data_IF_983551102709
#
_entry.id   IF_983551102709
#
_cell.length_a   1.000
_cell.length_b   1.000
_cell.length_c   1.000
_cell.angle_alpha   90.00
_cell.angle_beta   90.00
_cell.angle_gamma   90.00
#
_symmetry.space_group_name_H-M   'P 1'
#
loop_
_entity.id
_entity.type
_entity.pdbx_description
1 polymer ?
#
# COMPACT_ATOMS: atom_id res chain seq x y z
N UNK A 1 33.88 6.67 3.51
CA UNK A 1 32.72 5.31 3.34
C UNK A 1 31.24 5.71 3.25
N UNK A 2 30.96 5.06 2.56
CA UNK A 2 29.12 5.76 2.83
C UNK A 2 28.34 4.75 4.04
N UNK A 3 28.27 5.42 5.04
CA UNK A 3 27.69 5.09 6.49
C UNK A 3 26.13 4.67 6.69
N UNK A 4 25.58 5.78 6.11
CA UNK A 4 24.13 5.50 6.10
C UNK A 4 23.42 4.92 5.06
N UNK A 5 21.86 4.79 5.51
CA UNK A 5 21.29 4.38 4.48
C UNK A 5 19.16 4.88 4.70
N UNK A 6 19.20 5.33 3.51
CA UNK A 6 17.95 6.45 3.21
C UNK A 6 16.80 5.05 3.02
N UNK A 7 15.57 5.46 3.65
CA UNK A 7 14.35 4.94 3.13
C UNK A 7 13.14 5.93 3.25
N UNK A 8 12.65 5.50 1.88
CA UNK A 8 11.93 6.43 1.05
C UNK A 8 10.33 5.58 1.67
N UNK A 9 9.21 6.42 1.89
CA UNK A 9 8.32 6.17 2.80
C UNK A 9 7.17 6.77 1.80
N UNK A 10 6.39 6.08 1.28
CA UNK A 10 5.02 6.74 0.45
C UNK A 10 3.92 6.28 0.95
N UNK A 11 3.73 6.80 2.14
CA UNK A 11 2.13 6.88 2.60
C UNK A 11 0.94 7.24 1.73
N UNK A 12 -0.09 7.19 2.33
CA UNK A 12 -0.88 7.58 1.86
C UNK A 12 -1.88 8.93 1.78
N UNK A 13 -0.84 9.68 3.12
CA UNK A 13 -1.08 11.00 2.62
C UNK A 13 -0.38 12.03 2.85
N UNK A 14 1.19 11.56 2.69
CA UNK A 14 2.33 12.12 2.95
C UNK A 14 3.44 11.15 2.17
N UNK A 15 4.69 11.59 1.54
CA UNK A 15 6.19 10.81 1.32
C UNK A 15 6.63 11.59 2.46
N UNK A 16 7.84 10.25 2.72
CA UNK A 16 9.18 10.75 3.56
C UNK A 16 9.61 10.43 3.06
N UNK A 17 11.17 11.17 3.50
CA UNK A 17 12.72 10.17 3.15
C UNK A 17 13.32 10.23 5.09
N UNK A 18 13.44 9.66 5.26
CA UNK A 18 14.46 9.19 6.18
C UNK A 18 16.09 8.73 6.10
N UNK A 19 16.93 9.30 6.87
CA UNK A 19 18.50 8.85 6.87
C UNK A 19 18.60 7.99 8.18
N UNK A 20 18.71 6.67 7.98
CA UNK A 20 19.50 5.97 9.28
C UNK A 20 21.12 6.01 9.13
N UNK A 21 21.74 5.81 10.53
CA UNK A 21 23.04 5.48 10.78
C UNK A 21 22.83 3.83 11.02
N UNK A 22 24.21 3.14 11.15
CA UNK A 22 24.33 1.86 11.45
C UNK A 22 23.45 1.04 12.53
N UNK A 23 23.38 1.62 13.74
CA UNK A 23 22.61 1.60 14.70
C UNK A 23 20.99 1.58 14.80
N UNK A 24 20.44 2.06 13.79
CA UNK A 24 18.83 2.21 13.33
C UNK A 24 18.60 3.89 13.88
N UNK A 25 19.38 4.61 14.34
CA UNK A 25 18.93 5.58 14.88
C UNK A 25 18.45 7.10 13.60
N UNK A 26 17.62 7.33 13.52
CA UNK A 26 16.95 8.89 13.17
C UNK A 26 18.10 9.87 12.08
N UNK A 27 19.04 9.91 11.74
CA UNK A 27 19.80 10.92 11.42
C UNK A 27 18.85 12.23 11.01
N UNK A 28 17.96 11.93 9.94
CA UNK A 28 17.56 13.14 9.22
C UNK A 28 16.11 12.66 8.89
N UNK A 29 14.74 13.73 9.18
CA UNK A 29 13.78 13.60 8.31
C UNK A 29 13.38 14.66 7.28
N UNK A 30 12.38 14.37 6.52
CA UNK A 30 11.61 15.22 5.53
C UNK A 30 10.84 14.57 4.89
N UNK A 31 9.54 15.25 5.56
CA UNK A 31 8.22 15.14 5.20
C UNK A 31 7.29 16.20 3.95
N UNK A 32 6.49 15.52 2.88
CA UNK A 32 5.33 16.31 2.45
C UNK A 32 4.52 15.72 2.02
N UNK A 33 2.79 16.73 2.44
CA UNK A 33 1.96 15.89 1.70
C UNK A 33 1.85 15.92 0.62
N UNK A 34 0.45 15.27 0.12
CA UNK A 34 0.34 15.38 -1.29
C UNK A 34 -1.40 15.54 -0.78
N UNK A 35 -1.81 15.74 -1.87
CA UNK A 35 -3.46 16.48 -2.22
C UNK A 35 -4.05 14.75 -2.56
N UNK A 36 -5.29 14.47 -1.63
CA UNK A 36 -6.23 13.87 -1.59
C UNK A 36 -7.64 13.97 -2.33
N UNK A 37 -7.81 13.18 -3.76
CA UNK A 37 -8.83 13.85 -5.12
C UNK A 37 -9.44 13.05 -4.81
N UNK A 38 -11.12 13.56 -4.41
CA UNK A 38 -11.94 12.97 -4.46
C UNK A 38 -13.04 13.02 -5.21
N UNK A 39 -13.08 13.16 -6.41
CA UNK A 39 -13.72 13.32 -7.66
C UNK A 39 -15.47 12.84 -7.51
N UNK A 40 -15.99 12.05 -6.79
CA UNK A 40 -17.10 11.42 -6.43
C UNK A 40 -17.46 10.46 -5.12
N UNK A 41 -18.38 10.47 -4.37
CA UNK A 41 -18.28 9.59 -2.99
C UNK A 41 -17.65 8.39 -3.40
N UNK A 42 -17.14 7.92 -2.58
CA UNK A 42 -16.45 6.41 -2.17
C UNK A 42 -15.12 6.40 -3.26
N UNK A 43 -14.96 7.73 -4.21
CA UNK A 43 -13.76 7.75 -5.11
C UNK A 43 -12.55 8.49 -4.41
N UNK A 44 -11.55 7.66 -4.60
CA UNK A 44 -10.38 8.12 -3.75
C UNK A 44 -9.15 7.82 -4.70
N UNK A 45 -8.04 9.06 -5.53
CA UNK A 45 -7.35 9.11 -6.51
C UNK A 45 -5.69 9.85 -5.59
N UNK A 46 -4.62 9.66 -6.03
CA UNK A 46 -3.33 10.93 -5.91
C UNK A 46 -3.08 11.17 -7.29
N UNK A 47 -2.02 12.39 -7.40
CA UNK A 47 -1.57 12.42 -8.57
C UNK A 47 -0.32 11.67 -8.65
N UNK A 48 -0.06 10.69 -9.59
CA UNK A 48 1.27 10.04 -9.80
C UNK A 48 2.61 11.19 -9.63
N UNK A 49 2.12 11.88 -10.46
CA UNK A 49 3.39 12.88 -10.76
C UNK A 49 3.77 13.77 -9.42
N UNK A 50 2.68 14.25 -9.16
CA UNK A 50 3.07 14.94 -7.78
C UNK A 50 3.46 13.83 -6.84
N UNK A 51 3.08 12.55 -6.54
CA UNK A 51 4.15 11.41 -5.59
C UNK A 51 5.28 11.61 -6.25
N UNK A 52 6.01 11.69 -7.31
CA UNK A 52 6.93 11.60 -7.99
C UNK A 52 7.50 12.77 -7.86
N UNK A 53 7.45 14.21 -7.44
CA UNK A 53 7.64 15.59 -7.32
C UNK A 53 8.25 15.48 -5.65
N UNK A 54 7.56 15.33 -4.99
CA UNK A 54 7.47 15.19 -3.17
C UNK A 54 8.58 13.78 -3.01
N UNK A 55 9.11 12.64 -3.61
CA UNK A 55 10.14 11.84 -3.58
C UNK A 55 11.10 12.67 -3.69
N UNK A 56 11.08 13.66 -4.67
CA UNK A 56 12.25 14.12 -4.96
C UNK A 56 12.79 15.24 -4.44
N UNK A 57 12.17 15.89 -3.78
CA UNK A 57 11.82 16.99 -2.95
C UNK A 57 12.26 16.70 -1.28
N UNK A 58 11.34 15.27 -0.83
CA UNK A 58 11.72 14.86 0.77
C UNK A 58 13.41 13.89 0.88
N UNK A 59 13.74 13.40 -0.73
CA UNK A 59 15.08 13.28 -0.27
C UNK A 59 16.14 13.97 -0.52
N UNK A 60 16.11 15.01 -1.38
CA UNK A 60 17.21 16.39 -1.76
C UNK A 60 16.79 17.36 -0.02
N UNK A 61 15.51 16.97 0.77
CA UNK A 61 15.55 18.03 2.13
C UNK A 61 16.26 17.07 2.91
N UNK A 62 15.84 15.69 3.14
CA UNK A 62 16.42 14.61 4.31
C UNK A 62 18.23 14.89 4.08
N UNK A 63 18.67 14.51 3.32
CA UNK A 63 20.10 15.21 2.64
C UNK A 63 20.42 15.96 3.34
N UNK A 64 20.61 17.48 2.80
CA UNK A 64 20.58 18.78 3.69
C UNK A 64 20.49 19.04 4.58
N UNK A 65 19.08 18.68 5.37
CA UNK A 65 18.59 18.65 6.80
C UNK A 65 20.24 17.61 7.44
N UNK A 66 20.43 16.61 7.16
CA UNK A 66 21.78 15.65 7.60
C UNK A 66 23.32 16.44 7.55
N UNK A 67 23.01 17.94 6.53
CA UNK A 67 24.69 17.99 5.92
C UNK A 67 25.22 16.59 5.10
N UNK A 68 24.51 15.75 4.58
CA UNK A 68 25.21 14.96 3.38
C UNK A 68 24.80 14.89 2.04
N UNK A 69 25.69 14.13 1.25
CA UNK A 69 25.71 13.88 0.18
C UNK A 69 25.70 12.37 -0.43
N UNK A 70 25.13 11.96 -1.58
CA UNK A 70 24.56 10.79 -1.90
C UNK A 70 25.80 9.84 -1.81
N UNK A 71 27.14 10.27 -1.51
CA UNK A 71 28.37 9.20 -1.04
C UNK A 71 27.94 8.57 0.31
N UNK A 72 27.61 9.57 0.69
CA UNK A 72 27.10 9.50 2.26
C UNK A 72 26.06 8.17 2.34
N UNK A 73 25.22 7.74 1.24
CA UNK A 73 24.66 7.00 1.29
C UNK A 73 24.64 5.55 0.60
N UNK A 74 24.56 4.42 1.34
CA UNK A 74 24.75 3.39 1.23
C UNK A 74 23.97 2.24 0.18
N UNK A 75 23.23 2.54 0.62
CA UNK A 75 21.57 2.16 -0.41
C UNK A 75 20.20 2.92 -0.27
N UNK A 76 19.31 3.19 -0.84
CA UNK A 76 17.68 3.40 -0.61
C UNK A 76 16.99 1.75 -0.53
N UNK A 77 16.21 2.39 0.82
CA UNK A 77 14.92 1.21 0.61
C UNK A 77 13.62 2.21 0.29
N UNK A 78 12.72 1.79 -0.35
CA UNK A 78 11.51 2.17 -0.86
C UNK A 78 10.44 0.96 0.14
N UNK A 79 9.99 2.02 0.91
CA UNK A 79 8.50 1.26 1.12
C UNK A 79 7.21 2.14 0.70
N UNK A 80 5.65 1.90 0.86
CA UNK A 80 4.51 2.28 0.05
C UNK A 80 3.69 1.65 1.09
N UNK A 81 2.00 3.05 0.77
CA UNK A 81 0.65 2.47 0.90
C UNK A 81 0.41 1.25 0.23
N UNK A 82 -0.01 0.01 0.37
CA UNK A 82 -0.24 -1.21 -0.55
C UNK A 82 -1.55 -0.87 -1.29
N UNK A 83 -1.61 -1.36 -2.48
CA UNK A 83 -2.54 -2.30 -3.23
C UNK A 83 -3.08 -0.36 -4.21
N UNK A 84 -2.10 0.52 -3.78
CA UNK A 84 -2.64 2.08 -4.65
C UNK A 84 -2.05 1.56 -6.28
N UNK A 85 -3.00 1.52 -7.32
CA UNK A 85 -2.54 1.59 -8.36
C UNK A 85 -2.04 2.38 -9.70
N UNK A 86 -1.23 2.50 -10.25
CA UNK A 86 -1.09 2.77 -11.24
C UNK A 86 -0.74 2.50 -12.77
N UNK A 87 -1.06 3.03 -13.90
CA UNK A 87 -1.34 2.47 -15.00
C UNK A 87 -0.29 4.44 -16.11
N UNK A 88 0.88 3.69 -16.58
CA UNK A 88 1.82 4.59 -17.26
C UNK A 88 1.77 4.03 -18.74
N UNK A 89 2.23 4.74 -19.57
CA UNK A 89 2.94 4.59 -20.69
C UNK A 89 4.46 4.77 -20.87
N UNK A 90 5.00 3.36 -21.35
CA UNK A 90 6.76 2.75 -20.95
C UNK A 90 7.45 4.39 -22.14
N UNK A 91 6.66 4.74 -22.80
CA UNK A 91 7.26 5.39 -23.63
C UNK A 91 7.58 6.74 -23.59
N UNK A 92 6.34 7.47 -22.79
CA UNK A 92 6.62 8.59 -22.63
C UNK A 92 6.47 8.86 -20.83
N UNK A 93 6.42 8.25 -20.18
CA UNK A 93 6.19 8.13 -18.95
C UNK A 93 4.57 8.47 -18.19
N UNK A 94 3.86 9.05 -19.09
CA UNK A 94 2.51 9.83 -18.00
C UNK A 94 1.85 8.61 -18.25
N UNK A 95 1.51 8.84 -16.33
CA UNK A 95 0.46 8.11 -15.82
C UNK A 95 -1.10 8.30 -17.09
N UNK A 96 -1.84 7.47 -17.26
CA UNK A 96 -3.11 7.12 -18.29
C UNK A 96 -4.29 7.68 -17.68
N UNK A 97 -4.04 7.81 -16.26
CA UNK A 97 -5.00 8.34 -15.50
C UNK A 97 -4.44 8.36 -14.02
N UNK A 98 -4.99 9.09 -12.87
CA UNK A 98 -4.58 9.39 -11.37
C UNK A 98 -4.19 7.48 -10.83
N UNK A 99 -3.55 7.61 -10.11
CA UNK A 99 -3.97 6.61 -9.15
C UNK A 99 -4.44 6.32 -8.37
N UNK A 100 -5.24 4.86 -8.59
CA UNK A 100 -6.56 4.48 -7.96
C UNK A 100 -5.77 3.90 -6.50
N UNK A 101 -6.80 4.80 -5.31
CA UNK A 101 -6.12 4.75 -4.10
C UNK A 101 -6.58 3.41 -3.35
N UNK A 102 -5.97 2.65 -2.62
CA UNK A 102 -6.76 1.86 -1.89
C UNK A 102 -8.12 1.87 -1.03
N UNK A 103 -8.43 2.89 -0.57
CA UNK A 103 -9.59 3.21 -0.07
C UNK A 103 -10.73 3.21 -1.05
N UNK A 104 -10.19 3.48 -1.86
CA UNK A 104 -11.31 3.72 -2.99
C UNK A 104 -12.57 2.29 -3.82
N UNK A 105 -13.49 2.57 -3.54
CA UNK A 105 -14.53 1.53 -3.36
C UNK A 105 -15.19 1.84 -5.34
N UNK A 106 -14.28 2.61 -6.07
CA UNK A 106 -15.43 2.39 -7.06
C UNK A 106 -15.56 0.90 -7.91
N UNK A 107 -14.83 -0.32 -8.15
CA UNK A 107 -14.37 -1.44 -8.07
C UNK A 107 -15.61 -2.23 -7.59
N UNK A 108 -16.61 -1.80 -7.02
CA UNK A 108 -17.93 -2.90 -6.32
C UNK A 108 -18.64 -3.94 -7.12
N UNK A 109 -18.95 -3.07 -9.00
CA UNK A 109 -19.46 -3.71 -9.72
C UNK A 109 -18.51 -4.44 -10.43
N UNK A 110 -17.20 -4.72 -10.45
CA UNK A 110 -16.00 -5.34 -11.18
C UNK A 110 -16.07 -6.72 -9.90
N UNK A 111 -15.95 -6.38 -8.64
CA UNK A 111 -15.73 -7.63 -7.79
C UNK A 111 -17.29 -8.25 -8.15
N UNK A 112 -18.15 -8.13 -8.34
CA UNK A 112 -19.35 -9.02 -8.75
C UNK A 112 -19.33 -9.50 -9.63
N UNK A 113 -18.79 -9.20 -10.86
CA UNK A 113 -18.72 -9.93 -12.41
C UNK A 113 -17.51 -10.90 -11.98
N UNK A 114 -16.69 -10.78 -11.48
CA UNK A 114 -15.38 -11.48 -11.26
C UNK A 114 -16.03 -12.33 -10.13
N UNK A 115 -16.95 -12.09 -9.57
CA UNK A 115 -17.19 -13.62 -8.64
C UNK A 115 -18.35 -14.02 -9.05
N UNK A 116 -19.07 -13.86 -9.94
CA UNK A 116 -20.39 -14.49 -10.75
C UNK A 116 -19.44 -15.52 -12.15
N UNK A 117 -18.35 -15.18 -12.48
CA UNK A 117 -17.28 -16.30 -13.31
C UNK A 117 -17.36 -17.46 -12.28
N UNK A 118 -17.96 -17.47 -11.46
CA UNK A 118 -17.80 -18.40 -10.08
C UNK A 118 -16.49 -18.75 -8.88
N UNK A 119 -17.04 -19.30 -7.94
CA UNK A 119 -16.74 -19.09 -6.46
C UNK A 119 -16.81 -18.20 -5.95
N UNK A 120 -17.84 -16.86 -6.18
CA UNK A 120 -17.84 -15.81 -5.72
C UNK A 120 -16.82 -14.82 -4.96
N UNK A 121 -17.28 -14.34 -3.97
CA UNK A 121 -15.97 -13.59 -2.71
C UNK A 121 -14.92 -14.43 -3.06
N UNK A 122 -15.07 -15.86 -2.78
CA UNK A 122 -13.39 -16.52 -2.74
C UNK A 122 -13.05 -16.98 -3.81
N UNK A 123 -13.04 -16.46 -4.85
CA UNK A 123 -13.06 -17.15 -6.42
C UNK A 123 -11.56 -17.65 -6.73
N UNK A 124 -10.55 -16.56 -5.72
CA UNK A 124 -9.20 -16.38 -6.10
C UNK A 124 -8.45 -16.78 -4.61
N UNK A 125 -8.86 -16.84 -3.08
CA UNK A 125 -8.39 -17.36 -2.38
C UNK A 125 -7.39 -18.37 -2.46
N UNK A 126 -7.31 -19.29 -2.55
CA UNK A 126 -6.78 -20.09 -2.94
C UNK A 126 -5.17 -20.03 -3.63
N UNK A 127 -5.20 -19.49 -4.68
CA UNK A 127 -3.90 -18.96 -5.01
C UNK A 127 -3.24 -17.64 -4.49
N UNK A 128 -4.48 -16.33 -4.08
CA UNK A 128 -3.45 -15.30 -4.20
C UNK A 128 -3.71 -15.10 -2.38
N UNK A 129 -4.36 -15.72 -1.63
CA UNK A 129 -4.57 -15.74 -0.37
C UNK A 129 -5.74 -14.69 0.00
N UNK A 130 -6.10 -14.24 -0.79
CA UNK A 130 -7.08 -12.51 -0.91
C UNK A 130 -8.71 -13.13 -1.30
N UNK A 131 -9.64 -12.33 -0.28
CA UNK A 131 -11.06 -12.57 -0.98
C UNK A 131 -10.94 -11.39 -2.75
N UNK A 132 -11.60 -11.36 -2.78
CA UNK A 132 -12.49 -10.90 -3.99
C UNK A 132 -13.13 -8.79 -3.11
N UNK A 133 -12.39 -8.24 -2.97
CA UNK A 133 -12.79 -6.49 -2.71
C UNK A 133 -12.53 -5.29 -3.31
N UNK A 134 -12.73 -4.67 -2.78
CA UNK A 134 -12.42 -3.08 -3.69
C UNK A 134 -10.94 -2.73 -3.53
N UNK A 135 -10.30 -3.67 -2.50
CA UNK A 135 -9.24 -2.87 -1.48
C UNK A 135 -7.95 -2.88 -2.65
N UNK A 136 -7.87 -4.33 -3.51
CA UNK A 136 -6.96 -4.43 -4.33
C UNK A 136 -6.44 -4.43 -5.28
N UNK A 137 -5.26 -4.57 -6.15
CA UNK A 137 -5.04 -3.75 -7.24
C UNK A 137 -5.87 -4.02 -9.03
N UNK A 138 -6.03 -5.58 -8.89
CA UNK A 138 -6.19 -5.91 -10.29
C UNK A 138 -7.43 -5.30 -10.60
N UNK A 139 -8.57 -5.83 -9.59
CA UNK A 139 -9.78 -5.04 -10.14
C UNK A 139 -9.69 -3.32 -10.75
N UNK A 140 -8.78 -2.85 -9.85
CA UNK A 140 -8.54 -0.73 -10.53
C UNK A 140 -7.92 -1.23 -11.39
N UNK A 141 -6.83 -1.71 -12.01
CA UNK A 141 -6.17 -1.84 -13.43
C UNK A 141 -7.04 -2.40 -14.30
N UNK A 142 -8.06 -3.31 -14.43
CA UNK A 142 -9.34 -4.01 -15.03
C UNK A 142 -10.43 -2.63 -15.31
N UNK A 143 -10.93 -1.78 -14.32
CA UNK A 143 -11.23 -0.65 -13.96
C UNK A 143 -11.07 0.91 -15.18
N UNK A 144 -9.67 1.05 -14.81
CA UNK A 144 -8.74 1.73 -15.81
C UNK A 144 -8.79 1.35 -17.52
N UNK A 145 -8.30 0.08 -17.97
CA UNK A 145 -8.73 -0.45 -18.73
C UNK A 145 -10.11 -0.44 -19.60
N UNK A 146 -11.31 -0.09 -19.02
CA UNK A 146 -12.61 0.00 -19.47
C UNK A 146 -13.02 1.20 -19.13
N UNK A 147 -12.59 2.03 -18.26
CA UNK A 147 -12.99 3.63 -18.68
C UNK A 147 -12.41 4.59 -19.10
N UNK A 148 -10.68 4.54 -19.57
CA UNK A 148 -9.92 5.46 -19.82
C UNK A 148 -9.97 5.01 -21.49
N UNK A 149 -9.76 6.14 -22.24
CA UNK A 149 -10.39 6.13 -23.72
C UNK A 149 -8.97 5.54 -24.38
N UNK A 150 -9.15 4.48 -25.00
CA UNK A 150 -7.71 4.10 -25.80
C UNK A 150 -6.63 3.47 -24.57
N UNK A 151 -7.18 2.97 -23.91
CA UNK A 151 -5.77 2.05 -22.89
C UNK A 151 -6.18 1.26 -22.93
N UNK A 152 -6.84 0.26 -23.05
CA UNK A 152 -7.07 -1.10 -23.53
C UNK A 152 -6.34 -1.43 -24.97
N UNK A 153 -6.60 -0.74 -25.74
CA UNK A 153 -5.65 -1.42 -27.07
C UNK A 153 -4.34 -0.79 -26.98
N UNK A 154 -4.03 0.17 -26.22
CA UNK A 154 -2.60 0.34 -25.66
C UNK A 154 -2.23 -0.74 -24.98
N UNK A 155 -2.76 -1.29 -23.99
CA UNK A 155 -2.39 -2.20 -23.14
C UNK A 155 -1.88 -3.33 -24.05
N UNK A 156 -2.89 -3.55 -25.02
CA UNK A 156 -2.68 -4.71 -25.71
C UNK A 156 -1.70 -4.89 -26.66
N UNK A 157 -1.48 -3.38 -26.92
CA UNK A 157 -0.14 -3.52 -28.05
C UNK A 157 1.45 -3.50 -27.06
N UNK A 158 1.10 -3.40 -25.91
CA UNK A 158 2.39 -3.32 -24.83
C UNK A 158 2.98 -2.20 -24.45
N UNK A 159 2.33 -1.11 -25.03
CA UNK A 159 2.79 0.42 -24.55
C UNK A 159 2.21 0.34 -23.47
N UNK A 160 1.75 0.28 -22.52
CA UNK A 160 1.41 0.55 -21.09
C UNK A 160 1.59 -0.23 -19.70
N UNK A 161 2.25 0.08 -19.14
CA UNK A 161 2.77 -0.32 -17.53
C UNK A 161 1.48 -0.69 -16.68
N UNK A 162 1.57 -1.51 -15.87
CA UNK A 162 1.09 -1.46 -14.36
C UNK A 162 2.42 -1.62 -13.44
N UNK A 163 1.72 -0.81 -12.03
CA UNK A 163 2.19 -1.33 -11.00
C UNK A 163 1.74 -0.43 -9.62
N UNK A 164 1.95 -1.29 -8.88
CA UNK A 164 2.01 -0.40 -7.47
C UNK A 164 2.98 0.82 -7.04
N UNK A 165 2.97 1.53 -5.73
CA UNK A 165 3.64 2.70 -5.57
C UNK A 165 5.47 2.61 -5.53
N UNK A 166 5.64 1.56 -5.32
CA UNK A 166 6.64 1.19 -5.56
C UNK A 166 7.12 0.87 -6.46
N UNK A 167 6.77 -0.21 -7.19
CA UNK A 167 7.28 0.13 -9.00
C UNK A 167 7.39 1.39 -9.77
N UNK A 168 6.29 2.20 -9.62
CA UNK A 168 6.20 3.76 -9.84
C UNK A 168 7.32 4.23 -9.14
N UNK A 169 7.73 4.20 -8.28
CA UNK A 169 8.81 5.33 -7.62
C UNK A 169 10.21 4.36 -8.19
N UNK A 170 10.60 3.04 -8.11
CA UNK A 170 11.45 2.45 -8.66
C UNK A 170 11.46 2.95 -10.38
N UNK A 171 10.44 3.07 -11.19
CA UNK A 171 10.68 3.09 -12.63
C UNK A 171 11.10 4.66 -13.02
N UNK A 172 10.35 5.43 -11.76
CA UNK A 172 10.91 6.90 -11.76
C UNK A 172 12.53 7.09 -11.66
N UNK A 173 12.76 6.28 -10.55
CA UNK A 173 13.88 6.81 -9.68
C UNK A 173 15.34 6.13 -10.69
N UNK A 174 14.83 5.14 -11.74
CA UNK A 174 16.05 4.36 -12.12
C UNK A 174 16.01 4.63 -13.61
N UNK A 175 15.11 5.44 -14.17
CA UNK A 175 15.76 6.62 -15.34
C UNK A 175 13.95 6.87 -16.08
N UNK A 176 12.81 6.02 -15.78
CA UNK A 176 11.47 6.14 -16.41
C UNK A 176 11.78 5.85 -17.78
N UNK A 177 11.00 6.90 -19.09
CA UNK A 177 11.47 6.49 -20.40
C UNK A 177 13.17 5.84 -20.80
N UNK A 178 13.82 6.55 -20.34
CA UNK A 178 15.14 6.61 -20.38
C UNK A 178 15.84 5.07 -19.53
N UNK A 179 15.45 4.09 -19.66
CA UNK A 179 16.06 2.71 -19.30
C UNK A 179 15.22 2.55 -17.66
N UNK A 180 14.09 3.05 -17.15
CA UNK A 180 13.51 2.77 -15.51
C UNK A 180 13.34 1.31 -15.46
N UNK A 181 13.96 0.57 -14.34
CA UNK A 181 13.25 -0.63 -13.71
C UNK A 181 12.20 -0.89 -13.64
N UNK A 182 11.18 -1.98 -14.55
CA UNK A 182 9.62 -2.21 -13.95
C UNK A 182 9.65 -3.27 -13.12
N UNK A 183 10.20 -3.01 -11.86
CA UNK A 183 10.53 -4.03 -10.90
C UNK A 183 9.15 -3.82 -9.99
N UNK A 184 8.63 -5.25 -8.79
CA UNK A 184 7.78 -5.02 -7.83
C UNK A 184 8.62 -6.19 -6.79
N UNK A 185 8.45 -5.96 -5.58
CA UNK A 185 8.94 -7.10 -4.57
C UNK A 185 7.42 -8.17 -4.38
N UNK A 186 8.06 -8.94 -3.64
CA UNK A 186 6.37 -10.54 -3.28
C UNK A 186 5.30 -9.66 -2.59
N UNK A 187 5.99 -8.77 -1.84
CA UNK A 187 4.93 -8.31 -0.49
C UNK A 187 4.25 -7.34 -1.26
N UNK A 188 4.11 -6.73 -2.10
CA UNK A 188 3.57 -5.56 -3.26
C UNK A 188 2.88 -6.12 -4.30
N UNK A 189 3.23 -7.27 -4.65
CA UNK A 189 2.47 -8.47 -5.67
C UNK A 189 1.85 -9.39 -4.98
N UNK A 190 1.54 -9.72 -3.97
CA UNK A 190 0.77 -10.55 -3.35
C UNK A 190 -0.14 -9.44 -2.89
N UNK A 191 -0.50 -8.07 -2.98
CA UNK A 191 -1.43 -7.29 -2.73
C UNK A 191 -2.41 -7.08 -3.97
N UNK A 192 -2.10 -7.88 -5.14
CA UNK A 192 -2.89 -7.40 -6.62
C UNK A 192 -3.88 -7.88 -6.72
N UNK A 193 -4.40 -9.33 -5.65
CA UNK A 193 -4.93 -10.63 -6.56
C UNK A 193 -4.58 -11.14 -7.80
N UNK A 194 -3.16 -10.51 -8.22
CA UNK A 194 -2.78 -11.06 -9.45
C UNK A 194 -1.30 -12.27 -9.54
N UNK A 195 -0.99 -11.89 -8.17
CA UNK A 195 0.29 -13.42 -7.81
C UNK A 195 -0.20 -14.32 -6.88
N UNK A 196 0.41 -15.72 -7.64
CA UNK A 196 0.24 -16.81 -7.15
C UNK A 196 0.75 -17.12 -5.74
N UNK A 197 0.92 -17.15 -4.57
CA UNK A 197 1.42 -17.51 -3.61
C UNK A 197 2.45 -18.76 -3.69
N UNK A 198 2.39 -19.39 -3.97
CA UNK A 198 3.29 -20.66 -3.93
C UNK A 198 4.17 -20.09 -4.87
N UNK A 199 3.81 -20.08 -6.03
CA UNK A 199 5.29 -19.90 -7.17
C UNK A 199 5.69 -18.86 -7.26
N UNK A 200 5.00 -17.39 -6.41
CA UNK A 200 5.54 -16.02 -6.19
C UNK A 200 5.59 -15.60 -7.45
N UNK A 201 5.05 -15.66 -8.63
CA UNK A 201 4.86 -15.32 -10.08
C UNK A 201 3.16 -14.63 -10.01
N UNK A 202 3.38 -13.99 -11.16
CA UNK A 202 1.88 -13.43 -11.69
C UNK A 202 1.24 -15.00 -11.98
N UNK A 203 -0.12 -15.13 -12.28
CA UNK A 203 -0.93 -15.99 -12.74
C UNK A 203 -1.53 -15.58 -13.75
N UNK A 204 -1.32 -15.91 -15.38
CA UNK A 204 -1.78 -15.72 -15.98
C UNK A 204 -3.87 -16.12 -16.18
N UNK A 205 -3.77 -17.20 -15.73
CA UNK A 205 -5.42 -17.23 -15.53
C UNK A 205 -6.11 -16.03 -14.93
N UNK A 206 -5.83 -15.68 -13.56
CA UNK A 206 -6.74 -14.60 -12.80
C UNK A 206 -6.26 -13.35 -13.77
N UNK A 207 -5.10 -12.58 -14.52
CA UNK A 207 -4.53 -12.09 -15.51
C UNK A 207 -5.86 -11.89 -16.68
N UNK A 208 -5.79 -13.02 -17.28
CA UNK A 208 -6.86 -12.84 -18.22
C UNK A 208 -8.02 -13.04 -17.95
N UNK A 209 -8.82 -13.13 -16.53
CA UNK A 209 -10.00 -12.79 -16.27
C UNK A 209 -10.21 -11.46 -15.80
N UNK A 210 -9.37 -10.59 -15.38
CA UNK A 210 -9.21 -9.40 -15.40
C UNK A 210 -8.61 -8.86 -16.63
N UNK A 211 -8.70 -9.37 -18.16
CA UNK A 211 -8.82 -8.99 -19.21
C UNK A 211 -7.26 -7.80 -19.14
N UNK A 212 -6.42 -8.30 -18.43
CA UNK A 212 -4.78 -7.95 -18.10
C UNK A 212 -4.24 -8.24 -18.66
N UNK A 213 -3.05 -7.21 -19.83
CA UNK A 213 -2.03 -8.19 -20.69
C UNK A 213 -0.96 -8.45 -19.23
N UNK A 214 -0.32 -9.89 -19.85
CA UNK A 214 0.88 -10.03 -18.76
C UNK A 214 2.18 -9.06 -19.28
N UNK A 215 2.09 -8.14 -20.71
CA UNK A 215 2.79 -7.54 -20.89
C UNK A 215 2.68 -5.81 -19.90
N UNK A 216 2.06 -5.82 -19.11
CA UNK A 216 1.78 -4.73 -18.04
C UNK A 216 2.22 -4.69 -16.95
N UNK A 217 2.62 -6.14 -16.47
CA UNK A 217 3.10 -6.61 -14.94
C UNK A 217 4.51 -6.49 -14.52
N UNK A 218 4.77 -6.12 -13.96
CA UNK A 218 6.50 -5.82 -13.00
C UNK A 218 6.61 -7.15 -13.19
N UNK A 219 8.39 -7.00 -13.38
CA UNK A 219 9.22 -8.29 -13.08
C UNK A 219 9.09 -8.42 -11.49
N UNK A 220 8.72 -9.38 -10.92
CA UNK A 220 8.56 -9.86 -9.23
C UNK A 220 9.83 -9.94 -8.84
N UNK A 221 10.64 -9.45 -7.94
CA UNK A 221 11.87 -9.73 -7.71
C UNK A 221 11.93 -9.88 -6.15
N UNK A 222 13.16 -10.51 -4.91
CA UNK A 222 13.01 -10.56 -3.79
C UNK A 222 12.83 -9.06 -2.77
N UNK A 223 12.16 -8.68 -1.60
CA UNK A 223 12.50 -7.78 -1.18
C UNK A 223 13.58 -6.84 -1.09
N UNK A 224 14.63 -8.05 -0.90
CA UNK A 224 16.11 -7.31 -0.65
C UNK A 224 17.17 -7.86 -1.46
N UNK A 225 17.39 -6.86 -2.29
CA UNK A 225 18.51 -7.11 -3.41
C UNK A 225 18.53 -6.05 -4.39
N UNK A 226 19.78 -6.06 -4.64
CA UNK A 226 20.39 -4.40 -5.60
C UNK A 226 18.99 -4.95 -7.09
N UNK A 227 18.55 -3.53 -7.19
CA UNK A 227 17.67 -4.23 -8.21
C UNK A 227 18.31 -3.13 -9.48
N UNK A 228 18.80 -2.21 -9.19
CA UNK A 228 19.45 -1.18 -10.30
C UNK A 228 20.37 0.49 -9.01
N UNK A 229 20.40 1.24 -9.88
CA UNK A 229 21.13 2.76 -9.08
C UNK A 229 20.08 3.57 -9.46
N UNK A 230 20.08 4.75 -8.59
CA UNK A 230 19.25 5.92 -9.13
C UNK A 230 19.67 6.53 -9.96
N UNK A 231 18.71 7.00 -11.01
CA UNK A 231 19.90 7.85 -12.14
C UNK A 231 20.67 8.57 -11.67
N UNK A 232 21.39 9.43 -12.69
CA UNK A 232 22.70 10.07 -11.98
C UNK A 232 22.13 11.52 -11.77
N UNK A 233 20.96 11.60 -12.64
CA UNK A 233 20.20 12.91 -12.26
C UNK A 233 18.99 13.11 -11.03
N UNK A 234 19.68 13.49 -9.58
CA UNK A 234 18.84 13.70 -8.81
C UNK A 234 19.72 13.53 -7.58
N UNK A 235 18.79 14.32 -6.16
CA UNK A 235 19.78 13.99 -4.55
C UNK A 235 20.61 12.62 -4.36
N UNK A 236 19.98 11.41 -4.59
CA UNK A 236 20.73 10.27 -4.76
C UNK A 236 21.31 9.86 -5.94
N UNK A 237 21.22 10.36 -6.86
CA UNK A 237 22.35 9.69 -7.83
C UNK A 237 23.41 8.81 -7.54
N UNK A 238 23.23 7.91 -8.46
CA UNK A 238 24.12 6.75 -8.42
C UNK A 238 24.22 5.79 -6.99
N UNK A 239 23.14 6.65 -5.97
CA UNK A 239 23.10 5.16 -5.20
C UNK A 239 22.12 4.13 -5.48
N UNK A 240 22.79 2.46 -4.65
CA UNK A 240 21.70 1.52 -5.05
C UNK A 240 20.59 1.52 -4.01
N UNK A 241 19.28 0.86 -5.11
CA UNK A 241 18.30 0.46 -4.86
C UNK A 241 18.08 -0.70 -4.06
N UNK A 242 18.09 -0.97 -2.74
CA UNK A 242 18.06 -2.12 -2.63
C UNK A 242 17.45 -3.10 -1.69
N UNK A 243 16.09 -2.55 -1.34
CA UNK A 243 15.28 -2.86 -0.51
C UNK A 243 13.53 -2.24 -0.82
N UNK A 244 12.31 -2.92 -1.05
CA UNK A 244 11.31 -2.66 -1.48
C UNK A 244 10.08 -3.90 -0.63
N UNK A 245 9.47 -2.95 0.27
CA UNK A 245 8.54 -3.74 0.89
C UNK A 245 7.52 -2.99 1.26
N UNK A 246 6.36 -3.85 0.87
CA UNK A 246 5.04 -2.72 1.12
C UNK A 246 4.53 -2.41 2.48
N UNK A 247 4.15 -0.90 3.07
CA UNK A 247 4.19 -0.63 3.90
C UNK A 247 4.43 -1.51 5.48
N UNK A 248 2.76 -2.00 5.83
CA UNK A 248 2.73 -3.06 6.81
C UNK A 248 3.98 -4.08 7.17
N UNK A 249 4.58 -4.66 5.79
CA UNK A 249 5.40 -5.71 6.04
C UNK A 249 6.88 -4.90 6.24
N UNK A 250 7.11 -3.65 5.81
CA UNK A 250 8.43 -3.06 6.09
C UNK A 250 8.12 -2.56 7.61
N UNK A 251 6.84 -2.83 8.39
CA UNK A 251 7.10 -1.58 9.61
C UNK A 251 6.86 -3.58 10.30
N UNK A 252 6.25 -4.52 9.78
CA UNK A 252 6.88 -5.84 10.45
C UNK A 252 7.82 -6.68 10.78
N UNK A 253 9.10 -5.73 9.42
CA UNK A 253 10.67 -6.28 9.32
C UNK A 253 11.06 -5.38 10.67
N UNK A 254 10.99 -3.58 10.05
CA UNK A 254 11.13 -3.07 11.57
C UNK A 254 10.99 -2.96 12.72
N UNK A 255 10.15 -3.77 13.42
CA UNK A 255 9.65 -4.17 14.28
C UNK A 255 10.46 -5.43 14.50
N UNK A 256 11.41 -5.82 13.92
CA UNK A 256 12.06 -6.95 14.02
C UNK A 256 11.11 -8.77 14.69
N UNK A 257 9.72 -8.47 13.77
CA UNK A 257 9.00 -10.12 13.68
C UNK A 257 9.24 -10.63 13.04
N UNK A 258 10.73 -11.60 13.07
CA UNK A 258 11.51 -12.10 12.15
C UNK A 258 11.14 -13.78 12.39
N UNK A 259 10.72 -14.17 13.40
CA UNK A 259 10.16 -15.25 13.77
C UNK A 259 8.63 -15.36 13.55
N UNK A 260 8.37 -16.84 13.52
CA UNK A 260 7.32 -17.57 13.14
C UNK A 260 6.30 -16.79 14.75
N UNK A 261 5.24 -16.10 14.47
CA UNK A 261 4.63 -16.04 16.05
C UNK A 261 4.70 -15.04 16.51
N UNK A 262 5.67 -14.00 15.78
CA UNK A 262 5.84 -12.47 16.47
C UNK A 262 4.68 -11.59 15.33
N UNK A 263 4.25 -11.02 15.84
CA UNK A 263 3.10 -9.99 15.38
C UNK A 263 3.48 -9.02 16.20
N UNK A 264 2.65 -7.68 14.84
CA UNK A 264 2.66 -5.94 14.93
C UNK A 264 1.16 -5.99 14.88
N UNK A 265 1.06 -5.14 14.93
CA UNK A 265 -0.49 -3.79 15.32
C UNK A 265 -0.08 -2.62 15.02
N UNK A 266 -0.23 -1.86 13.86
CA UNK A 266 -0.01 -0.50 13.38
C UNK A 266 -1.03 0.39 13.64
N UNK A 267 -1.20 1.32 14.44
CA UNK A 267 -2.20 2.16 14.78
C UNK A 267 -1.93 3.71 13.81
N UNK A 268 -2.86 3.45 13.00
CA UNK A 268 -2.85 5.16 11.93
C UNK A 268 -4.36 5.48 11.61
N UNK A 269 -4.13 5.49 10.19
CA UNK A 269 -5.77 6.55 9.51
C UNK A 269 -6.59 4.81 10.00
N UNK A 270 -6.03 3.51 9.44
CA UNK A 270 -6.37 1.85 9.67
C UNK A 270 -5.43 1.50 11.18
N UNK A 271 -5.69 0.64 10.96
CA UNK A 271 -5.22 -0.33 12.05
C UNK A 271 -5.18 -1.95 11.19
N UNK A 272 -3.69 -2.27 11.30
CA UNK A 272 -3.54 -3.53 10.46
C UNK A 272 -2.35 -4.43 11.35
N UNK A 273 -3.15 -5.67 11.20
CA UNK A 273 -2.23 -6.68 12.70
C UNK A 273 -1.48 -7.69 11.78
N UNK A 274 -0.18 -7.73 11.59
CA UNK A 274 0.46 -9.20 10.69
C UNK A 274 0.94 -10.05 11.87
N UNK A 275 0.55 -10.76 11.60
CA UNK A 275 1.28 -12.44 12.37
C UNK A 275 2.34 -13.10 10.96
N UNK A 276 4.06 -13.07 11.59
CA UNK A 276 4.55 -13.80 10.82
C UNK A 276 4.24 -14.93 11.19
N UNK A 277 4.24 -16.25 9.99
CA UNK A 277 3.60 -17.65 9.87
C UNK A 277 4.83 -18.27 9.62
N UNK A 278 6.49 -17.85 9.42
CA UNK A 278 7.42 -18.44 8.80
C UNK A 278 7.35 -19.19 7.10
N UNK A 279 8.02 -20.06 6.76
CA UNK A 279 7.92 -20.34 5.55
C UNK A 279 6.83 -21.33 5.29
N UNK A 280 5.56 -21.53 6.02
CA UNK A 280 4.56 -22.11 5.94
C UNK A 280 3.30 -21.11 5.54
N UNK A 281 2.90 -20.87 4.15
CA UNK A 281 1.95 -20.31 3.77
C UNK A 281 0.48 -20.95 4.18
N UNK A 282 -0.26 -20.31 5.29
CA UNK A 282 -1.03 -20.81 6.48
C UNK A 282 -2.77 -20.09 5.72
N UNK A 283 -3.41 -20.33 4.92
CA UNK A 283 -5.42 -20.37 4.54
C UNK A 283 -5.64 -19.74 5.47
N UNK A 284 -6.13 -18.42 6.21
CA UNK A 284 -6.91 -18.62 6.90
C UNK A 284 -8.58 -18.87 6.77
N UNK A 285 -9.52 -19.54 7.61
CA UNK A 285 -10.38 -19.80 7.88
C UNK A 285 -11.51 -18.86 8.53
N UNK A 286 -11.05 -17.77 8.89
CA UNK A 286 -11.92 -16.77 9.73
C UNK A 286 -11.53 -15.31 9.25
N UNK A 287 -11.36 -15.46 7.95
CA UNK A 287 -11.43 -13.97 7.32
C UNK A 287 -10.63 -13.01 7.27
N UNK A 288 -9.17 -13.37 7.42
CA UNK A 288 -8.04 -13.24 7.52
C UNK A 288 -7.17 -13.17 6.18
N UNK A 289 -6.17 -12.02 5.50
CA UNK A 289 -5.72 -12.03 4.44
C UNK A 289 -4.73 -13.65 4.71
N UNK A 290 -4.03 -14.36 3.79
CA UNK A 290 -2.98 -14.65 3.64
C UNK A 290 -1.69 -13.84 2.51
N UNK A 291 -0.46 -13.62 2.98
CA UNK A 291 0.24 -12.56 2.05
C UNK A 291 1.57 -12.75 2.16
N UNK A 292 2.65 -12.87 1.75
CA UNK A 292 3.96 -12.50 1.78
C UNK A 292 4.00 -11.52 2.56
N UNK A 293 5.18 -12.02 3.83
CA UNK A 293 5.34 -10.45 4.73
C UNK A 293 6.88 -10.83 4.07
N UNK A 294 8.10 -10.85 3.67
CA UNK A 294 8.73 -10.80 2.68
C UNK A 294 9.60 -11.88 2.19
N UNK A 295 10.54 -11.14 1.01
CA UNK A 295 11.50 -12.38 0.89
C UNK A 295 13.06 -11.46 0.39
N UNK A 296 14.21 -12.56 1.07
CA UNK A 296 15.14 -11.79 1.18
C UNK A 296 16.26 -12.63 0.24
N UNK A 297 16.61 -11.91 -0.80
CA UNK A 297 17.27 -12.54 -1.47
C UNK A 297 16.75 -13.95 -2.26
N UNK A 298 17.76 -15.22 -2.06
CA UNK A 298 17.28 -16.31 -2.77
C UNK A 298 16.46 -17.09 -1.74
N UNK A 299 16.59 -16.57 -0.64
CA UNK A 299 15.99 -17.43 0.74
C UNK A 299 14.35 -17.83 0.29
N UNK A 300 13.84 -18.79 0.84
CA UNK A 300 12.39 -18.96 1.29
C UNK A 300 11.72 -17.97 1.73
N UNK A 301 10.47 -17.94 1.21
CA UNK A 301 9.46 -16.56 1.02
C UNK A 301 8.93 -16.72 2.45
N UNK A 302 8.79 -15.56 3.48
CA UNK A 302 8.01 -16.08 4.29
C UNK A 302 6.98 -14.98 4.53
N UNK A 303 5.76 -15.65 4.99
CA UNK A 303 4.53 -15.45 4.63
C UNK A 303 4.01 -14.96 6.16
N UNK A 304 2.91 -14.35 5.86
CA UNK A 304 2.04 -13.60 6.91
C UNK A 304 0.51 -14.19 7.14
N UNK A 305 -0.27 -13.71 8.18
CA UNK A 305 -1.89 -13.69 8.24
C UNK A 305 -2.14 -12.02 8.45
N UNK A 306 -2.99 -11.24 7.87
CA UNK A 306 -2.82 -10.07 7.62
C UNK A 306 -4.70 -9.62 8.44
N UNK A 307 -4.83 -8.48 9.17
CA UNK A 307 -5.96 -8.34 9.54
C UNK A 307 -6.42 -7.05 9.47
N UNK A 308 -7.17 -6.02 8.13
CA UNK A 308 -6.72 -5.13 8.19
C UNK A 308 -8.43 -4.39 8.56
N UNK A 309 -8.08 -3.29 9.69
CA UNK A 309 -9.29 -2.60 9.99
C UNK A 309 -9.42 -1.23 9.31
N UNK A 310 -9.83 -0.77 8.56
CA UNK A 310 -10.26 0.46 7.83
C UNK A 310 -10.62 1.65 8.29
N UNK A 311 -10.94 1.81 9.22
CA UNK A 311 -11.19 2.93 10.27
C UNK A 311 -10.74 2.74 11.10
N UNK A 312 -10.26 3.24 11.87
CA UNK A 312 -9.71 3.49 13.48
C UNK A 312 -9.60 4.75 13.93
N UNK A 313 -7.56 5.32 13.54
CA UNK A 313 -7.94 6.32 13.93
C UNK A 313 -8.21 7.56 13.01
N UNK A 314 -9.11 7.24 11.83
CA UNK A 314 -10.06 8.03 11.32
C UNK A 314 -11.40 8.55 11.45
N UNK A 315 -11.78 7.30 12.57
CA UNK A 315 -13.04 8.12 13.10
C UNK A 315 -12.68 8.66 14.37
N UNK A 316 -11.60 8.85 15.02
CA UNK A 316 -11.48 10.05 15.86
C UNK A 316 -11.13 11.27 15.35
N UNK A 317 -10.41 11.53 14.18
CA UNK A 317 -10.35 12.94 13.00
C UNK A 317 -11.89 13.05 12.45
N UNK A 318 -12.69 12.71 11.98
CA UNK A 318 -14.36 12.34 11.77
C UNK A 318 -14.99 12.56 13.21
N UNK A 319 -14.65 12.57 14.21
CA UNK A 319 -15.46 13.15 15.34
C UNK A 319 -14.84 14.62 16.10
N UNK A 320 -13.79 14.83 15.06
CA UNK A 320 -13.32 16.29 15.16
C UNK A 320 -13.64 16.66 14.11
N UNK A 321 -13.36 16.67 13.14
CA UNK A 321 -13.79 17.77 11.41
C UNK A 321 -14.97 17.77 11.09
N UNK A 322 -16.18 16.94 11.43
CA UNK A 322 -17.51 16.45 10.79
C UNK A 322 -18.35 16.76 11.49
N UNK A 323 -18.28 16.22 13.19
CA UNK A 323 -19.06 15.73 14.04
C UNK A 323 -18.78 17.11 15.04
N UNK A 324 -17.13 17.82 15.53
CA UNK A 324 -16.77 18.88 16.16
C UNK A 324 -17.43 18.34 17.54
N UNK A 325 -17.09 17.53 17.54
CA UNK A 325 -17.23 17.01 18.84
C UNK A 325 -16.11 17.05 19.95
N UNK A 326 -15.01 17.23 19.14
CA UNK A 326 -13.79 17.70 19.96
C UNK A 326 -12.81 18.11 19.31
N UNK A 327 -12.01 19.12 19.53
CA UNK A 327 -11.21 20.32 18.89
C UNK A 327 -9.81 19.81 18.52
N UNK A 328 -9.49 18.83 19.24
CA UNK A 328 -7.86 18.00 19.08
C UNK A 328 -8.19 16.20 19.04
N UNK A 329 -7.37 15.90 18.21
CA UNK A 329 -7.09 14.14 18.56
C UNK A 329 -6.77 13.69 19.79
N UNK A 330 -6.20 14.38 20.23
CA UNK A 330 -5.42 13.97 21.41
C UNK A 330 -6.52 14.61 22.84
N UNK A 331 -7.94 15.20 22.59
CA UNK A 331 -8.54 15.47 23.58
C UNK A 331 -9.87 14.05 23.60
N UNK A 332 -10.10 13.33 22.85
CA UNK A 332 -10.46 12.26 22.63
C UNK A 332 -10.70 10.84 23.80
N UNK A 333 -9.49 11.55 24.39
CA UNK A 333 -8.57 10.12 25.46
C UNK A 333 -9.02 11.17 26.74
N UNK A 334 -8.41 12.15 27.00
CA UNK A 334 -8.90 13.36 27.88
C UNK A 334 -11.12 13.39 27.86
N UNK A 335 -11.45 12.98 27.21
CA UNK A 335 -12.53 12.68 27.55
C UNK A 335 -13.08 11.12 28.01
N UNK A 336 -12.67 10.48 27.23
CA UNK A 336 -12.59 9.15 27.34
C UNK A 336 -12.53 8.55 28.98
N UNK A 337 -11.50 9.42 29.20
CA UNK A 337 -11.15 9.12 30.55
C UNK A 337 -12.05 9.69 31.92
N UNK A 338 -12.92 10.47 31.63
CA UNK A 338 -13.73 11.06 32.40
C UNK A 338 -15.57 10.08 32.70
N UNK A 339 -15.32 8.74 31.72
CA UNK A 339 -15.97 7.57 32.20
C UNK A 339 -15.24 6.67 33.05
N UNK A 340 -16.22 5.70 33.28
CA UNK A 340 -16.14 4.75 33.66
C UNK A 340 -16.17 3.27 32.95
N UNK A 341 -16.81 3.63 31.75
CA UNK A 341 -17.25 2.08 30.48
C UNK A 341 -18.16 3.74 29.54
N UNK A 342 -18.45 2.48 28.57
CA UNK A 342 -18.86 2.91 27.53
C UNK A 342 -20.18 3.67 27.12
N UNK A 343 -20.99 3.33 28.51
CA UNK A 343 -22.53 3.73 28.73
C UNK A 343 -23.62 2.87 28.04
N UNK A 344 -23.28 1.82 27.53
CA UNK A 344 -23.81 0.67 26.41
C UNK A 344 -23.71 1.38 25.53
N UNK A 345 -23.19 2.21 25.17
CA UNK A 345 -23.08 2.77 23.74
C UNK A 345 -21.37 1.80 22.40
N UNK A 346 -21.95 1.87 21.35
CA UNK A 346 -21.36 0.84 20.79
C UNK A 346 -21.37 1.79 19.02
N UNK A 347 -20.15 2.01 18.63
CA UNK A 347 -19.29 2.82 17.30
C UNK A 347 -18.91 1.66 16.55
N UNK A 348 -19.65 1.69 15.44
CA UNK A 348 -19.34 0.57 14.50
C UNK A 348 -19.20 1.92 13.25
N UNK A 349 -17.60 1.80 13.21
CA UNK A 349 -17.16 2.78 12.00
C UNK A 349 -17.15 2.45 10.77
N UNK A 350 -17.88 1.37 9.73
CA UNK A 350 -17.72 1.29 8.53
C UNK A 350 -17.76 2.19 7.61
N UNK A 351 -16.86 3.44 7.77
CA UNK A 351 -17.16 4.60 6.84
C UNK A 351 -17.33 4.06 5.53
N UNK A 352 -15.82 3.26 5.19
CA UNK A 352 -15.60 2.63 3.87
C UNK A 352 -15.57 0.89 3.59
N UNK A 353 -17.29 1.06 4.24
CA UNK A 353 -17.21 -0.68 4.55
C UNK A 353 -16.43 -1.37 5.82
N UNK A 354 -16.95 -2.90 6.00
CA UNK A 354 -16.21 -3.58 6.69
C UNK A 354 -15.39 -4.31 6.14
N UNK A 355 -14.03 -4.42 6.74
CA UNK A 355 -12.58 -5.06 6.38
C UNK A 355 -12.66 -6.56 7.08
N UNK A 356 -11.32 -7.09 7.74
CA UNK A 356 -11.26 -8.31 8.23
C UNK A 356 -11.93 -8.05 9.38
N UNK A 357 -12.55 -9.36 9.78
CA UNK A 357 -13.19 -10.48 9.61
C UNK A 357 -14.05 -10.66 8.42
N UNK A 358 -14.81 -9.46 8.25
CA UNK A 358 -16.45 -9.43 7.21
C UNK A 358 -16.44 -9.38 5.96
N UNK A 359 -16.00 -8.36 5.47
CA UNK A 359 -15.70 -7.98 3.92
C UNK A 359 -16.77 -7.73 3.17
N UNK A 360 -17.28 -6.69 3.90
CA UNK A 360 -18.80 -6.24 3.56
C UNK A 360 -18.48 -4.92 3.43
N UNK A 361 -18.15 -4.17 1.74
CA UNK A 361 -18.06 -3.10 1.47
C UNK A 361 -19.24 -2.45 1.30
N UNK A 362 -20.55 -2.84 1.54
CA UNK A 362 -22.05 -2.30 2.02
C UNK A 362 -22.16 -1.66 3.07
N UNK A 363 -21.82 -2.03 3.80
CA UNK A 363 -22.04 -1.59 5.39
C UNK A 363 -21.50 -0.29 5.33
N UNK A 364 -22.42 0.50 6.72
CA UNK A 364 -21.85 1.77 6.74
C UNK A 364 -21.96 2.21 7.88
N UNK A 365 -20.98 3.28 8.70
CA UNK A 365 -21.15 4.14 10.11
C UNK A 365 -22.49 3.73 10.70
N UNK A 366 -22.40 3.00 11.89
CA UNK A 366 -23.29 3.56 13.06
C UNK A 366 -23.10 3.65 14.29
N UNK A 367 -23.82 4.13 14.86
CA UNK A 367 -24.25 4.59 16.36
C UNK A 367 -25.10 3.62 17.29
N UNK A 368 -25.00 2.70 17.84
CA UNK A 368 -26.29 2.04 18.11
C UNK A 368 -26.03 2.14 20.18
N UNK A 369 -27.14 1.79 20.96
CA UNK A 369 -26.87 1.83 22.08
C UNK A 369 -26.78 2.98 22.97
N UNK A 370 -27.60 3.67 22.39
CA UNK A 370 -27.95 5.28 22.84
C UNK A 370 -28.99 5.22 24.11
N UNK A 371 -28.96 6.27 25.43
CA UNK A 371 -30.05 6.21 26.41
C UNK A 371 -29.74 7.30 26.19
N UNK A 372 -30.64 8.11 27.48
CA UNK A 372 -30.58 9.64 28.02
C UNK A 372 -29.10 9.98 28.60
N UNK A 373 -28.75 8.88 29.56
CA UNK A 373 -27.66 8.98 30.16
C UNK A 373 -25.98 9.18 29.35
N UNK A 374 -26.28 8.93 28.24
CA UNK A 374 -24.92 8.69 27.45
C UNK A 374 -24.43 10.66 26.99
N UNK A 375 -23.32 11.00 27.45
CA UNK A 375 -22.67 12.29 27.92
C UNK A 375 -21.87 12.30 26.08
N UNK A 376 -21.39 13.68 26.34
CA UNK A 376 -20.45 13.74 24.97
C UNK A 376 -19.20 13.45 25.31
#
# INVERSE_FOLDING_TARGET
>A
MASYVAAIDHGTTSTRCMIFDHSGGVIASEQREHEQIFPQAGWVEHNPEEVWENTRAVAAGALAKADLTAGDIAAVGITNQRETTVVWDRKTGKPVYNAIVWQDTRTDRIIAKLGDLGGGQERYREKTGLPLATYFSGPKVMWILENVDGARERAEAGDLLFGTMDSWLLWNMTGGPDGGLHITDPTNASRTLLMDLDTLNWDPDIASDMGIPMSMLPEIRSSSEVYGTVRERGALGGVRIAGILGDQQAATFGQACLSPGEAKNTYGTGNFVLLNTGTEKVLSQNGLLTTVCYKIGDNAPVFALEGAIAVTGSLVQWLRDNLKMISSAAEIEEHARTVEDNGGAYFVPAFSGLFAPYWRSDARGAIVGLTRYVNK
#
